data_IF_556563075433
#
_entry.id   IF_556563075433
#
_cell.length_a   1.000
_cell.length_b   1.000
_cell.length_c   1.000
_cell.angle_alpha   90.00
_cell.angle_beta   90.00
_cell.angle_gamma   90.00
#
_symmetry.space_group_name_H-M   'P 1'
#
loop_
_entity.id
_entity.type
_entity.pdbx_description
1 polymer ?
#
# COMPACT_ATOMS: atom_id res chain seq x y z
N UNK A 1 25.81 1.84 0.75
CA UNK A 1 24.51 1.51 0.15
C UNK A 1 23.77 3.03 0.76
N UNK A 2 23.18 3.73 -0.25
CA UNK A 2 22.66 4.88 0.35
C UNK A 2 21.73 4.98 1.78
N UNK A 3 21.89 6.06 2.12
CA UNK A 3 21.00 6.37 3.90
C UNK A 3 19.39 6.24 3.60
N UNK A 4 18.86 6.44 4.46
CA UNK A 4 17.34 5.89 4.29
C UNK A 4 16.89 7.75 3.56
N UNK A 5 17.77 9.08 4.07
CA UNK A 5 17.74 9.92 4.16
C UNK A 5 17.98 10.33 2.53
N UNK A 6 18.30 9.73 1.85
CA UNK A 6 18.92 9.79 0.45
C UNK A 6 17.72 8.79 -0.36
N UNK A 7 17.04 7.80 0.23
CA UNK A 7 16.20 7.13 -0.60
C UNK A 7 14.56 8.05 -0.45
N UNK A 8 13.67 8.29 0.65
CA UNK A 8 13.05 9.06 0.85
C UNK A 8 13.08 10.58 1.81
N UNK A 9 12.97 11.28 1.02
CA UNK A 9 13.21 12.96 1.57
C UNK A 9 12.46 13.84 1.21
N UNK A 10 12.53 15.41 1.58
CA UNK A 10 11.44 16.22 1.05
C UNK A 10 11.58 16.20 -0.54
N UNK A 11 12.42 16.28 -1.26
CA UNK A 11 11.95 16.47 -2.88
C UNK A 11 11.20 15.45 -3.33
N UNK A 12 11.13 13.93 -2.67
CA UNK A 12 10.68 12.41 -3.63
C UNK A 12 9.27 12.92 -2.92
N UNK A 13 8.73 13.23 -1.58
CA UNK A 13 7.44 13.87 -1.21
C UNK A 13 6.91 15.01 -2.22
N UNK A 14 7.92 16.12 -2.19
CA UNK A 14 7.05 17.27 -3.29
C UNK A 14 7.08 16.34 -4.63
N UNK A 15 7.43 15.48 -5.10
CA UNK A 15 7.20 14.91 -6.53
C UNK A 15 6.28 14.04 -6.16
N UNK A 16 5.72 13.44 -5.23
CA UNK A 16 4.87 12.61 -4.80
C UNK A 16 3.49 13.44 -4.62
N UNK A 17 3.87 13.96 -4.15
CA UNK A 17 2.45 15.77 -4.09
C UNK A 17 2.19 16.48 -5.55
N UNK A 18 3.00 16.64 -5.91
CA UNK A 18 2.83 17.18 -7.75
C UNK A 18 2.23 16.00 -8.72
N UNK A 19 2.38 14.77 -8.12
CA UNK A 19 2.04 13.85 -8.88
C UNK A 19 0.96 13.22 -8.57
N UNK A 20 0.04 13.05 -7.50
CA UNK A 20 -0.95 12.91 -6.79
C UNK A 20 -1.91 14.10 -7.01
N UNK A 21 -1.43 15.40 -7.08
CA UNK A 21 -2.10 16.62 -7.23
C UNK A 21 -2.47 16.48 -9.02
N UNK A 22 -1.82 16.52 -9.66
CA UNK A 22 -2.14 16.32 -11.04
C UNK A 22 -3.24 15.05 -11.83
N UNK A 23 -2.85 13.96 -10.91
CA UNK A 23 -3.70 12.44 -11.05
C UNK A 23 -5.32 13.11 -10.03
N UNK A 24 -5.58 14.15 -9.97
CA UNK A 24 -6.87 14.91 -9.27
C UNK A 24 -6.86 14.38 -7.45
N UNK A 25 -5.99 14.44 -6.63
CA UNK A 25 -5.86 14.52 -5.41
C UNK A 25 -6.16 16.22 -5.04
N UNK A 26 -6.78 16.69 -4.49
CA UNK A 26 -6.75 17.89 -3.80
C UNK A 26 -6.04 18.45 -3.32
N UNK A 27 -5.36 19.36 -3.42
CA UNK A 27 -4.32 19.93 -3.14
C UNK A 27 -2.90 19.55 -2.64
N UNK A 28 -2.66 17.74 -2.19
CA UNK A 28 -1.61 16.88 -1.77
C UNK A 28 -1.40 17.56 -0.60
N UNK A 29 -2.03 18.26 0.61
CA UNK A 29 -1.50 19.18 1.61
C UNK A 29 -0.65 18.30 3.06
N UNK A 30 -1.14 16.62 2.66
CA UNK A 30 -0.34 16.49 3.73
C UNK A 30 0.53 15.90 3.42
N UNK A 31 0.71 15.76 1.97
CA UNK A 31 2.00 15.36 1.50
C UNK A 31 2.81 16.40 1.19
N UNK A 32 2.79 17.37 0.73
CA UNK A 32 3.63 18.58 1.49
C UNK A 32 3.79 19.22 2.22
N UNK A 33 3.13 18.44 3.48
CA UNK A 33 3.94 18.62 4.97
C UNK A 33 4.76 17.77 5.33
N UNK A 34 5.13 17.11 4.68
CA UNK A 34 5.73 15.35 5.14
C UNK A 34 7.18 15.75 5.01
N UNK A 35 8.14 16.65 3.98
CA UNK A 35 8.86 16.92 3.95
C UNK A 35 9.76 17.52 5.42
N UNK A 36 9.30 18.11 6.43
CA UNK A 36 9.72 18.95 8.03
C UNK A 36 9.90 17.56 8.49
N UNK A 37 8.79 16.57 8.90
CA UNK A 37 8.52 15.06 9.38
C UNK A 37 9.63 14.35 9.40
N UNK A 38 10.36 14.48 7.82
CA UNK A 38 11.46 13.31 7.71
C UNK A 38 12.73 13.86 8.35
N UNK A 39 12.95 15.04 8.79
CA UNK A 39 14.56 15.31 9.47
C UNK A 39 14.74 14.54 10.67
N UNK A 40 15.63 13.74 10.74
CA UNK A 40 16.56 12.80 11.45
C UNK A 40 15.78 11.17 12.37
N UNK A 41 14.77 11.22 10.97
CA UNK A 41 14.37 9.98 10.82
C UNK A 41 14.35 8.86 10.41
N UNK A 42 14.09 7.65 11.12
CA UNK A 42 14.36 6.04 10.57
C UNK A 42 13.65 5.94 9.10
N UNK A 43 14.34 5.15 8.21
CA UNK A 43 13.46 4.60 7.08
C UNK A 43 12.18 4.10 7.36
N UNK A 44 11.93 2.99 8.51
CA UNK A 44 10.42 2.77 8.44
C UNK A 44 9.57 3.93 9.17
N UNK A 45 10.36 4.83 9.52
CA UNK A 45 9.05 6.17 10.32
C UNK A 45 9.12 7.09 9.04
N UNK A 46 10.06 7.11 8.16
CA UNK A 46 9.62 7.98 7.11
C UNK A 46 8.69 7.13 5.73
N UNK A 47 8.93 6.18 5.65
CA UNK A 47 7.78 4.87 5.06
C UNK A 47 6.56 4.98 5.83
N UNK A 48 6.06 5.24 6.69
CA UNK A 48 4.94 5.61 7.54
C UNK A 48 4.30 6.94 7.40
N UNK A 49 5.26 7.91 7.73
CA UNK A 49 4.80 9.44 7.60
C UNK A 49 4.12 9.18 6.07
N UNK A 50 5.35 8.76 5.35
CA UNK A 50 4.40 9.69 3.74
C UNK A 50 3.48 8.66 3.44
N UNK A 51 3.11 7.26 3.77
CA UNK A 51 2.25 6.31 3.20
C UNK A 51 0.67 6.74 4.21
N UNK A 52 0.79 7.55 5.04
CA UNK A 52 -0.32 7.98 5.97
C UNK A 52 -0.58 9.47 5.27
N UNK A 53 0.85 10.26 4.64
CA UNK A 53 -0.32 11.74 3.90
C UNK A 53 -0.57 11.05 2.50
N UNK A 54 -0.70 9.34 1.75
CA UNK A 54 -0.53 9.11 0.76
C UNK A 54 -2.28 8.96 1.72
N UNK A 55 -2.73 8.39 2.52
CA UNK A 55 -3.71 7.98 2.62
C UNK A 55 -4.66 9.11 2.86
N UNK A 56 -4.01 9.98 3.31
CA UNK A 56 -4.91 11.10 3.82
C UNK A 56 -5.34 12.15 2.77
N UNK A 57 -4.59 12.26 1.76
CA UNK A 57 -4.80 12.88 0.15
C UNK A 57 -5.47 12.33 -0.63
N UNK A 58 -5.71 11.06 -0.96
CA UNK A 58 -6.13 10.41 -1.61
C UNK A 58 -7.86 9.77 -1.15
N UNK A 59 -8.72 9.63 -2.21
CA UNK A 59 -9.99 9.60 -1.60
C UNK A 59 -9.95 8.23 -0.99
N UNK A 60 -11.33 8.01 -0.45
CA UNK A 60 -11.17 6.74 0.88
C UNK A 60 -12.52 5.67 0.11
N UNK A 61 -12.98 5.84 -1.00
CA UNK A 61 -13.31 4.78 -1.54
C UNK A 61 -12.30 4.07 -2.31
N UNK A 62 -11.99 3.00 -2.65
CA UNK A 62 -10.86 2.37 -2.95
C UNK A 62 -11.12 2.16 -5.08
N UNK A 63 -11.90 2.43 -5.25
CA UNK A 63 -12.10 2.57 -6.86
C UNK A 63 -11.25 3.77 -7.42
N UNK A 64 -11.82 5.20 -6.53
CA UNK A 64 -11.59 5.87 -6.44
C UNK A 64 -10.00 6.37 -6.72
N UNK A 65 -8.98 5.81 -4.89
CA UNK A 65 -8.14 5.73 -4.68
C UNK A 65 -7.12 5.21 -5.75
N UNK A 66 -7.71 3.95 -6.45
CA UNK A 66 -7.19 3.38 -7.30
C UNK A 66 -6.84 3.74 -8.78
N UNK A 67 -7.99 4.33 -8.74
CA UNK A 67 -7.92 5.53 -10.38
C UNK A 67 -6.55 6.82 -10.03
N UNK A 68 -6.74 7.35 -8.88
CA UNK A 68 -5.93 8.25 -8.98
C UNK A 68 -4.66 7.97 -8.64
N UNK A 69 -4.29 6.62 -8.24
CA UNK A 69 -2.87 5.78 -8.26
C UNK A 69 -2.21 4.92 -9.56
N UNK A 70 -3.41 4.54 -10.64
CA UNK A 70 -3.27 4.46 -11.64
C UNK A 70 -3.15 5.36 -12.74
N UNK A 71 -3.43 7.07 -12.68
CA UNK A 71 -3.75 8.10 -13.22
C UNK A 71 -2.18 8.36 -12.63
N UNK A 72 -1.44 8.61 -11.45
CA UNK A 72 -0.13 8.28 -10.90
C UNK A 72 0.74 7.79 -12.30
N UNK A 73 0.63 6.36 -11.98
CA UNK A 73 1.10 5.40 -12.87
C UNK A 73 1.59 5.59 -14.33
N UNK A 74 0.25 5.81 -14.88
CA UNK A 74 0.77 6.86 -16.04
C UNK A 74 1.66 7.75 -16.67
N UNK A 75 2.24 8.28 -15.22
CA UNK A 75 3.53 9.68 -15.44
C UNK A 75 4.55 9.26 -15.32
N UNK A 76 5.61 9.33 -16.55
CA UNK A 76 6.98 8.66 -16.44
C UNK A 76 8.00 9.00 -15.22
N UNK A 77 7.14 10.14 -14.53
CA UNK A 77 8.06 10.48 -13.07
C UNK A 77 7.44 9.84 -11.80
N UNK A 78 6.75 9.02 -12.36
CA UNK A 78 6.37 8.46 -10.70
C UNK A 78 7.02 7.12 -11.09
N UNK A 79 8.34 6.76 -10.04
CA UNK A 79 9.40 5.77 -10.02
C UNK A 79 10.02 5.51 -9.35
N UNK A 80 10.65 5.03 -8.70
CA UNK A 80 12.11 4.64 -7.68
C UNK A 80 11.32 4.68 -6.04
N UNK A 81 12.31 5.21 -5.43
CA UNK A 81 11.47 4.84 -3.99
C UNK A 81 10.48 5.56 -3.52
N UNK A 82 10.42 6.88 -4.46
CA UNK A 82 8.70 7.47 -4.28
C UNK A 82 7.54 6.56 -4.05
N UNK A 83 7.63 4.88 -4.49
CA UNK A 83 6.26 4.07 -4.58
C UNK A 83 6.46 3.15 -3.73
N UNK A 84 7.48 3.19 -2.79
CA UNK A 84 7.14 2.55 -1.89
C UNK A 84 6.14 2.79 -0.23
N UNK A 85 6.21 4.04 -0.57
CA UNK A 85 5.25 4.44 0.67
C UNK A 85 4.02 4.06 0.13
N UNK A 86 3.87 4.74 -1.30
CA UNK A 86 2.52 4.16 -2.18
C UNK A 86 1.78 2.86 -1.87
N UNK A 87 2.95 1.70 -2.45
CA UNK A 87 2.69 0.48 -2.17
C UNK A 87 1.88 0.12 -0.93
N UNK A 88 2.03 0.55 0.09
CA UNK A 88 2.16 0.67 1.79
C UNK A 88 0.90 0.82 1.75
N UNK A 89 0.33 2.13 1.34
CA UNK A 89 -0.86 2.67 0.99
C UNK A 89 -1.99 2.28 -0.09
N UNK A 90 -1.99 1.45 -0.48
CA UNK A 90 -2.49 0.36 -1.26
C UNK A 90 -2.84 -0.68 -0.94
N UNK A 91 -2.10 -1.42 -0.32
CA UNK A 91 -1.98 -2.64 0.75
C UNK A 91 -2.63 -2.06 1.71
N UNK A 92 -2.77 -1.25 2.78
CA UNK A 92 -3.49 -1.03 4.03
C UNK A 92 -5.18 -0.16 3.58
N UNK A 93 -5.00 0.43 2.58
CA UNK A 93 -6.48 0.82 1.64
C UNK A 93 -7.11 -0.48 1.49
N UNK A 94 -6.83 -1.15 0.92
CA UNK A 94 -7.16 -2.43 -0.24
C UNK A 94 -7.63 -3.59 1.57
N UNK A 95 -6.81 -3.75 2.39
CA UNK A 95 -7.41 -4.60 3.19
C UNK A 95 -8.89 -3.97 4.34
N UNK A 96 -8.49 -2.53 4.22
CA UNK A 96 -9.13 -2.06 5.38
C UNK A 96 -10.85 -2.05 4.75
N UNK A 97 -10.71 -2.00 2.93
CA UNK A 97 -11.95 -1.73 2.37
C UNK A 97 -12.66 -3.42 1.99
N UNK A 98 -11.59 -4.64 2.15
CA UNK A 98 -11.80 -5.83 1.82
C UNK A 98 -11.90 -6.08 0.67
N UNK A 99 -11.09 -5.50 -0.38
CA UNK A 99 -11.13 -5.66 -1.78
C UNK A 99 -9.62 -6.28 -1.94
N UNK A 100 -9.49 -8.11 -2.21
CA UNK A 100 -8.79 -8.20 -2.12
C UNK A 100 -7.90 -8.74 -3.83
N UNK A 101 -8.90 -8.38 -4.20
CA UNK A 101 -8.53 -8.83 -5.90
C UNK A 101 -8.02 -7.03 -6.34
N UNK A 102 -8.30 -6.48 -6.74
CA UNK A 102 -8.21 -5.07 -7.05
C UNK A 102 -6.70 -4.83 -6.06
N UNK A 103 -6.33 -4.54 -5.13
CA UNK A 103 -5.59 -5.10 -4.14
C UNK A 103 -5.07 -5.38 -4.55
N UNK A 104 -4.62 -6.58 -5.00
CA UNK A 104 -3.15 -6.63 -5.60
C UNK A 104 -2.93 -6.90 -7.06
N UNK A 105 -3.74 -6.51 -7.63
CA UNK A 105 -3.68 -6.24 -9.37
C UNK A 105 -2.96 -4.90 -9.12
N UNK A 106 -3.46 -3.93 -8.63
CA UNK A 106 -3.04 -2.46 -8.41
C UNK A 106 -1.22 -2.83 -8.18
N UNK A 107 -0.74 -3.33 -7.03
CA UNK A 107 0.36 -3.61 -6.58
C UNK A 107 1.20 -4.61 -7.46
N UNK A 108 0.59 -5.31 -8.16
CA UNK A 108 1.36 -5.87 -9.43
C UNK A 108 1.78 -5.28 -10.78
N UNK A 109 0.77 -4.35 -10.49
CA UNK A 109 0.85 -3.03 -11.84
C UNK A 109 2.34 -2.00 -11.29
N UNK A 110 2.28 -1.46 -9.77
CA UNK A 110 3.24 -0.45 -9.07
C UNK A 110 4.46 -1.88 -9.29
N UNK A 111 4.74 -2.93 -9.47
CA UNK A 111 6.29 -3.38 -9.46
C UNK A 111 6.95 -3.00 -9.54
N UNK A 112 6.91 -3.20 -11.23
CA UNK A 112 7.58 -2.52 -11.86
C UNK A 112 8.64 -1.07 -12.21
N UNK A 113 7.89 -0.59 -10.94
CA UNK A 113 8.00 0.93 -10.59
C UNK A 113 9.63 1.15 -9.41
N UNK A 114 9.53 -0.06 -8.86
CA UNK A 114 10.78 -0.50 -7.53
C UNK A 114 10.59 -2.06 -7.22
N UNK A 115 9.99 -2.32 -6.26
CA UNK A 115 8.86 -3.74 -6.20
C UNK A 115 8.17 -3.33 -5.17
N UNK A 116 6.82 -4.52 -4.60
CA UNK A 116 5.58 -4.45 -4.52
C UNK A 116 6.07 -5.53 -2.94
N UNK A 117 6.87 -5.81 -2.89
CA UNK A 117 6.86 -7.30 -2.22
C UNK A 117 6.70 -7.04 -0.69
N UNK A 118 7.39 -6.23 -0.09
CA UNK A 118 6.39 -5.77 1.29
C UNK A 118 5.07 -5.47 1.06
N UNK A 119 4.51 -4.80 0.22
CA UNK A 119 3.18 -4.19 0.35
C UNK A 119 2.05 -5.52 0.45
N UNK A 120 2.53 -6.86 -0.49
CA UNK A 120 2.02 -7.56 -0.77
C UNK A 120 1.78 -8.78 0.47
N UNK A 121 2.81 -8.87 1.52
CA UNK A 121 2.83 -9.71 2.38
C UNK A 121 1.31 -9.69 3.54
N UNK A 122 1.08 -7.96 4.10
CA UNK A 122 -0.67 -8.82 4.48
C UNK A 122 -1.43 -8.98 3.92
N UNK A 123 -1.91 -9.24 2.10
CA UNK A 123 -2.42 -9.64 1.53
C UNK A 123 -2.22 -11.30 1.76
N UNK A 124 -0.69 -12.05 1.76
CA UNK A 124 -0.50 -13.77 1.91
C UNK A 124 -0.85 -13.86 3.55
N UNK A 125 -0.86 -12.99 4.51
CA UNK A 125 -1.28 -13.22 5.33
C UNK A 125 -2.73 -13.56 5.80
N UNK A 126 -3.28 -12.56 5.32
CA UNK A 126 -5.12 -12.64 5.12
C UNK A 126 -5.28 -14.21 4.50
N UNK A 127 -5.21 -14.60 3.37
CA UNK A 127 -5.31 -15.59 2.93
C UNK A 127 -4.96 -16.71 3.81
N UNK A 128 -3.94 -17.22 4.65
CA UNK A 128 -3.32 -17.61 5.26
C UNK A 128 -4.52 -18.43 6.33
N UNK A 129 -4.95 -17.12 6.98
CA UNK A 129 -5.86 -16.41 8.16
C UNK A 129 -7.26 -17.40 7.89
N UNK A 130 -7.86 -16.83 6.59
CA UNK A 130 -9.24 -17.39 6.03
C UNK A 130 -9.15 -18.80 5.99
N UNK A 131 -8.30 -19.88 5.04
CA UNK A 131 -7.67 -21.46 5.20
C UNK A 131 -7.88 -21.78 6.41
N UNK A 132 -7.21 -21.30 7.31
CA UNK A 132 -7.54 -22.22 8.66
C UNK A 132 -8.67 -21.34 9.58
N UNK A 133 -9.41 -20.67 9.50
CA UNK A 133 -10.84 -20.49 9.34
C UNK A 133 -11.80 -21.63 9.13
N UNK A 134 -11.57 -21.67 7.75
CA UNK A 134 -12.50 -22.96 7.13
C UNK A 134 -12.03 -24.06 7.26
N UNK A 135 -10.48 -24.56 7.40
CA UNK A 135 -10.46 -25.76 8.17
C UNK A 135 -10.75 -25.97 9.34
N UNK A 136 -10.92 -25.01 9.88
CA UNK A 136 -11.87 -24.81 11.70
C UNK A 136 -13.07 -25.15 11.66
N UNK A 137 -13.84 -24.76 10.40
CA UNK A 137 -15.11 -24.64 10.83
C UNK A 137 -15.92 -25.92 9.83
N UNK A 138 -15.39 -26.90 9.19
CA UNK A 138 -15.24 -28.61 9.51
C UNK A 138 -16.49 -28.94 10.13
N UNK A 139 -17.53 -28.86 10.50
CA UNK A 139 -18.55 -29.80 11.08
C UNK A 139 -18.22 -31.15 11.02
N UNK A 140 -18.07 -32.06 12.07
CA UNK A 140 -18.57 -33.35 11.40
C UNK A 140 -17.56 -34.48 10.51
N UNK A 141 -16.42 -34.51 10.41
CA UNK A 141 -16.13 -35.94 10.03
C UNK A 141 -16.87 -36.99 10.89
N UNK A 142 -18.13 -37.59 10.70
CA UNK A 142 -18.24 -38.62 11.46
C UNK A 142 -17.38 -40.04 11.64
N UNK A 143 -17.36 -39.62 12.70
CA UNK A 143 -16.57 -41.12 13.49
C UNK A 143 -17.80 -41.96 13.50
N UNK A 144 -17.66 -42.73 12.46
CA UNK A 144 -18.48 -43.79 12.18
C UNK A 144 -18.08 -44.98 13.42
N UNK A 145 -19.48 -45.44 13.95
CA UNK A 145 -19.09 -46.45 15.56
C UNK A 145 -18.43 -48.09 14.61
N UNK A 146 -17.00 -48.15 14.73
CA UNK A 146 -17.04 -49.77 14.81
C UNK A 146 -18.08 -50.74 15.85
N UNK A 147 -18.62 -51.21 15.61
CA UNK A 147 -19.46 -52.52 15.84
C UNK A 147 -18.89 -53.40 15.47
N UNK A 148 -17.77 -54.50 15.89
CA UNK A 148 -17.70 -55.99 15.74
C UNK A 148 -17.25 -55.80 17.65
#
# INVERSE_FOLDING_TARGET
MPAADELINPRTTDRLASVTAAAGAASATALRGCGALLKGSTFSRRVTTVKKAVLADLPDAYPAFAGAVGAALSRPDFTGWTTFPVNAAVAERGLARDVFEPGRDLLAALTPRLTAEMAVRPFLIRVRADRMTVRRRRPGCCRGRATW
#
